data_IF_827507224390
#
_entry.id   IF_827507224390
#
_cell.length_a   1.000
_cell.length_b   1.000
_cell.length_c   1.000
_cell.angle_alpha   90.00
_cell.angle_beta   90.00
_cell.angle_gamma   90.00
#
_symmetry.space_group_name_H-M   'P 1'
#
loop_
_entity.id
_entity.type
_entity.pdbx_description
1 polymer ?
#
# COMPACT_ATOMS: atom_id res chain seq x y z
N UNK A 1 -17.12 -42.34 4.12
CA UNK A 1 -15.21 -42.71 3.21
C UNK A 1 -14.79 -40.83 3.62
N UNK A 2 -14.18 -40.62 4.57
CA UNK A 2 -13.57 -39.37 4.23
C UNK A 2 -12.06 -39.21 3.07
N UNK A 3 -12.60 -38.74 1.65
CA UNK A 3 -11.44 -38.48 1.60
C UNK A 3 -10.69 -37.54 2.15
N UNK A 4 -9.13 -37.80 2.70
CA UNK A 4 -8.26 -36.88 3.07
C UNK A 4 -8.02 -35.91 1.83
N UNK A 5 -8.24 -34.99 1.84
CA UNK A 5 -7.38 -34.04 0.76
C UNK A 5 -6.29 -34.19 1.35
N UNK A 6 -4.99 -34.49 0.49
CA UNK A 6 -4.03 -34.69 0.34
C UNK A 6 -3.32 -33.31 0.28
N UNK A 7 -2.85 -32.41 1.48
CA UNK A 7 -2.64 -31.32 1.01
C UNK A 7 -1.31 -31.39 -0.05
N UNK A 8 -1.47 -30.65 -1.71
CA UNK A 8 -0.48 -30.70 -2.38
C UNK A 8 0.66 -29.76 -2.30
N UNK A 9 1.77 -30.63 -1.94
CA UNK A 9 3.15 -29.85 -1.40
C UNK A 9 3.68 -29.16 -2.47
N UNK A 10 3.32 -27.82 -2.36
CA UNK A 10 2.89 -26.85 -3.68
C UNK A 10 5.04 -26.54 -3.76
N UNK A 11 5.71 -26.96 -4.59
CA UNK A 11 7.14 -26.82 -5.02
C UNK A 11 7.28 -25.73 -5.12
N UNK A 12 8.16 -24.98 -4.46
CA UNK A 12 8.97 -23.70 -4.56
C UNK A 12 9.75 -24.04 -5.78
N UNK A 13 9.73 -22.43 -6.54
CA UNK A 13 10.58 -22.72 -7.55
C UNK A 13 12.04 -22.49 -6.91
N UNK A 14 13.02 -22.66 -7.83
CA UNK A 14 14.59 -22.94 -7.46
C UNK A 14 15.12 -21.48 -7.79
N UNK A 15 16.27 -21.22 -7.24
CA UNK A 15 16.89 -19.81 -8.03
C UNK A 15 17.22 -20.02 -9.21
N UNK A 16 17.44 -20.64 -9.81
CA UNK A 16 17.82 -20.85 -11.08
C UNK A 16 16.53 -20.71 -12.01
N UNK A 17 15.50 -21.57 -11.57
CA UNK A 17 13.89 -21.09 -12.08
C UNK A 17 13.47 -19.69 -12.31
N UNK A 18 14.13 -18.57 -11.00
CA UNK A 18 13.65 -17.19 -10.55
C UNK A 18 14.32 -16.34 -12.06
N UNK A 19 15.88 -17.03 -12.06
CA UNK A 19 16.63 -16.15 -12.65
C UNK A 19 16.43 -16.24 -14.09
N UNK A 20 15.82 -17.44 -14.67
CA UNK A 20 15.33 -18.37 -15.52
C UNK A 20 14.20 -17.17 -16.32
N UNK A 21 13.43 -16.84 -15.23
CA UNK A 21 12.13 -16.45 -15.76
C UNK A 21 12.23 -14.58 -16.34
N UNK A 22 11.52 -15.08 -18.07
CA UNK A 22 11.55 -13.41 -18.33
C UNK A 22 10.47 -13.01 -18.46
N UNK A 23 9.30 -13.65 -18.29
CA UNK A 23 8.08 -13.00 -18.22
C UNK A 23 7.95 -11.85 -16.84
N UNK A 24 7.78 -10.67 -16.83
CA UNK A 24 7.64 -9.82 -16.33
C UNK A 24 6.14 -9.65 -15.96
N UNK A 25 5.83 -9.02 -14.87
CA UNK A 25 4.64 -8.37 -14.58
C UNK A 25 4.54 -7.00 -13.83
N UNK A 26 6.10 -6.41 -13.67
CA UNK A 26 6.05 -5.05 -13.26
C UNK A 26 6.58 -3.89 -14.47
N UNK A 27 6.45 -2.47 -14.41
CA UNK A 27 6.16 -1.31 -15.16
C UNK A 27 7.70 -1.39 -15.57
N UNK A 28 8.71 -1.16 -16.18
CA UNK A 28 9.92 -1.09 -16.91
C UNK A 28 11.07 0.09 -16.15
N UNK A 29 9.61 0.99 -15.26
CA UNK A 29 10.53 1.77 -15.18
C UNK A 29 10.50 1.70 -13.27
N UNK A 30 9.85 0.68 -12.98
CA UNK A 30 9.24 0.44 -11.55
C UNK A 30 10.87 -0.01 -10.65
N UNK A 31 10.58 0.46 -9.69
CA UNK A 31 12.28 0.06 -8.99
C UNK A 31 12.19 -1.12 -8.49
N UNK A 32 11.11 -1.50 -7.83
CA UNK A 32 11.08 -3.19 -7.63
C UNK A 32 10.38 -3.46 -8.81
N UNK A 33 10.81 -5.06 -8.96
CA UNK A 33 10.55 -5.77 -10.36
C UNK A 33 9.92 -6.94 -9.78
N UNK A 34 8.76 -7.72 -10.71
CA UNK A 34 7.96 -8.55 -10.59
C UNK A 34 7.61 -9.16 -11.82
N UNK A 35 8.34 -11.03 -11.31
CA UNK A 35 8.08 -11.65 -12.44
C UNK A 35 6.89 -12.90 -12.52
N UNK A 36 6.41 -13.45 -13.65
CA UNK A 36 6.03 -14.72 -13.63
C UNK A 36 6.80 -16.15 -13.50
N UNK A 37 7.00 -17.16 -12.35
CA UNK A 37 7.62 -18.15 -12.43
C UNK A 37 6.96 -19.56 -12.26
N UNK A 38 6.63 -20.18 -13.61
CA UNK A 38 5.96 -21.06 -13.87
C UNK A 38 4.55 -20.69 -14.31
N UNK A 39 3.93 -21.68 -13.93
CA UNK A 39 2.06 -20.80 -13.91
C UNK A 39 1.45 -20.43 -12.70
N UNK A 40 2.39 -20.56 -11.41
CA UNK A 40 1.60 -20.44 -10.22
C UNK A 40 2.78 -18.77 -9.47
N UNK A 41 3.48 -19.09 -9.42
CA UNK A 41 4.55 -17.95 -8.32
C UNK A 41 4.51 -16.69 -9.36
N UNK A 42 4.23 -15.06 -8.27
CA UNK A 42 5.32 -14.12 -8.91
C UNK A 42 6.19 -13.84 -8.05
N UNK A 43 7.00 -13.71 -8.56
CA UNK A 43 8.41 -13.07 -7.48
C UNK A 43 8.71 -11.72 -7.55
N UNK A 44 8.56 -10.88 -6.78
CA UNK A 44 9.01 -9.46 -6.72
C UNK A 44 10.44 -9.47 -5.99
N UNK A 45 11.24 -8.77 -7.11
CA UNK A 45 12.91 -8.72 -6.80
C UNK A 45 13.05 -6.98 -7.40
N UNK A 46 14.63 -6.62 -6.18
CA UNK A 46 14.64 -5.11 -6.46
C UNK A 46 15.92 -4.86 -5.66
N UNK A 47 16.43 -3.86 -5.61
CA UNK A 47 17.45 -3.17 -4.76
C UNK A 47 17.02 -2.58 -3.32
N UNK A 48 16.09 -3.36 -2.93
CA UNK A 48 15.64 -2.73 -1.73
C UNK A 48 14.11 -3.35 -0.58
N UNK A 49 13.68 -4.42 -1.71
CA UNK A 49 12.22 -5.21 -1.27
C UNK A 49 12.50 -5.59 -0.08
N UNK A 50 11.67 -4.49 1.02
CA UNK A 50 11.77 -5.16 2.32
C UNK A 50 10.75 -6.61 2.93
N UNK A 51 11.50 -7.02 3.53
CA UNK A 51 11.00 -8.07 4.01
C UNK A 51 9.59 -7.83 4.70
N UNK A 52 9.19 -6.57 5.23
CA UNK A 52 8.02 -5.93 5.36
C UNK A 52 7.04 -6.55 4.61
N UNK A 53 6.86 -6.41 3.28
CA UNK A 53 6.13 -6.86 2.81
C UNK A 53 4.94 -8.08 2.71
N UNK A 54 5.99 -9.48 3.16
CA UNK A 54 6.22 -10.67 3.10
C UNK A 54 5.29 -10.74 4.77
N UNK A 55 6.07 -9.95 5.86
CA UNK A 55 5.09 -10.19 7.01
C UNK A 55 4.04 -9.64 6.80
N UNK A 56 3.75 -8.36 6.14
CA UNK A 56 2.75 -8.07 6.11
C UNK A 56 1.43 -8.76 5.24
N UNK A 57 1.69 -9.57 4.58
CA UNK A 57 0.90 -9.92 3.84
C UNK A 57 0.21 -11.48 4.39
N UNK A 58 1.19 -12.02 5.18
CA UNK A 58 1.50 -13.28 6.30
C UNK A 58 0.12 -12.53 7.46
N UNK A 59 0.51 -11.27 8.02
CA UNK A 59 -0.44 -10.80 9.13
C UNK A 59 -2.39 -10.81 8.52
N UNK A 60 -2.11 -10.32 7.27
CA UNK A 60 -3.37 -9.97 6.89
C UNK A 60 -4.03 -11.38 6.22
N UNK A 61 -3.51 -12.76 5.87
CA UNK A 61 -3.72 -13.83 5.93
C UNK A 61 -4.28 -14.06 7.43
N UNK A 62 -3.96 -14.11 8.40
CA UNK A 62 -4.34 -14.49 9.48
C UNK A 62 -5.52 -13.76 10.30
N UNK A 63 -5.76 -12.72 9.73
CA UNK A 63 -6.70 -11.45 9.34
C UNK A 63 -7.92 -11.96 8.23
N UNK A 64 -7.61 -12.80 7.85
CA UNK A 64 -8.61 -13.00 6.80
C UNK A 64 -9.01 -12.24 5.56
N UNK A 65 -7.88 -11.11 5.32
CA UNK A 65 -7.90 -10.15 4.02
C UNK A 65 -7.52 -11.19 3.28
N UNK A 66 -8.22 -10.99 1.66
CA UNK A 66 -7.79 -11.99 0.76
C UNK A 66 -6.25 -11.22 -0.08
N UNK A 67 -4.91 -11.76 0.15
CA UNK A 67 -3.69 -11.32 0.09
C UNK A 67 -3.42 -12.45 -1.16
N UNK A 68 -2.50 -12.19 -2.17
CA UNK A 68 -1.20 -12.91 -2.51
C UNK A 68 -0.77 -14.12 -1.36
N UNK A 69 -0.82 -15.71 -1.72
CA UNK A 69 -0.33 -16.31 -0.64
C UNK A 69 1.55 -16.11 -0.56
N UNK A 70 2.07 -15.88 0.52
CA UNK A 70 3.92 -16.03 0.80
C UNK A 70 4.15 -17.19 0.62
N UNK A 71 4.84 -17.84 -0.06
CA UNK A 71 5.32 -18.68 0.01
C UNK A 71 7.11 -19.25 0.29
N UNK A 72 7.92 -18.26 -0.15
CA UNK A 72 9.46 -17.81 0.52
C UNK A 72 9.66 -16.24 -0.03
N UNK A 73 10.70 -15.86 0.84
CA UNK A 73 11.08 -14.61 0.69
C UNK A 73 13.13 -14.53 0.65
N UNK A 74 13.27 -13.98 -0.19
CA UNK A 74 14.19 -13.99 -0.58
C UNK A 74 15.65 -12.89 -1.49
N UNK A 75 16.80 -12.28 -1.00
CA UNK A 75 17.19 -11.16 -2.37
C UNK A 75 17.91 -12.03 -3.72
N UNK A 76 17.71 -11.25 -4.91
CA UNK A 76 18.35 -11.22 -5.96
C UNK A 76 18.14 -10.27 -7.25
N UNK A 77 19.06 -9.76 -7.97
CA UNK A 77 18.61 -8.82 -8.52
C UNK A 77 18.67 -8.74 -10.11
N UNK A 78 18.00 -8.55 -10.61
CA UNK A 78 17.60 -8.18 -12.09
C UNK A 78 16.53 -8.06 -13.31
N UNK A 79 15.82 -7.21 -13.46
CA UNK A 79 15.36 -6.29 -14.71
C UNK A 79 13.33 -6.29 -14.90
N UNK A 80 13.07 -5.69 -16.28
CA UNK A 80 11.48 -5.38 -16.07
C UNK A 80 10.24 -6.13 -17.44
N UNK A 81 9.04 -6.02 -17.40
CA UNK A 81 8.27 -5.82 -18.00
C UNK A 81 6.77 -6.28 -17.60
N UNK A 82 5.76 -5.77 -18.38
CA UNK A 82 3.72 -6.00 -17.80
C UNK A 82 3.41 -5.45 -19.11
N UNK A 83 1.60 -6.11 -18.95
CA UNK A 83 0.47 -5.55 -20.34
C UNK A 83 -0.93 -5.44 -19.22
N UNK A 84 -1.63 -4.41 -19.87
CA UNK A 84 -3.78 -4.60 -18.89
C UNK A 84 -3.90 -4.09 -20.18
N UNK A 85 -5.34 -4.08 -19.90
CA UNK A 85 -6.62 -3.40 -20.60
C UNK A 85 -8.12 -3.59 -19.84
N UNK A 86 -9.05 -2.54 -20.19
CA UNK A 86 -9.84 -1.92 -19.91
C UNK A 86 -11.43 -2.55 -19.80
N UNK A 87 -11.53 -2.51 -18.34
CA UNK A 87 -13.54 -2.99 -17.71
C UNK A 87 -14.17 -2.39 -17.96
N UNK A 88 -15.97 -2.99 -17.95
CA UNK A 88 -16.95 -2.59 -18.37
C UNK A 88 -17.85 -2.10 -16.95
N UNK A 89 -17.20 -2.22 -15.73
CA UNK A 89 -17.89 -2.30 -14.68
C UNK A 89 -17.34 -1.73 -13.92
N UNK A 90 -17.03 -0.43 -13.38
CA UNK A 90 -16.38 0.40 -12.84
C UNK A 90 -17.10 0.67 -11.30
N UNK A 91 -18.63 0.72 -10.86
CA UNK A 91 -19.28 0.59 -10.09
C UNK A 91 -19.13 -0.90 -9.25
N UNK A 92 -19.28 -2.08 -9.65
CA UNK A 92 -18.90 -2.73 -9.11
C UNK A 92 -17.50 -3.38 -8.47
N UNK A 93 -16.40 -2.91 -9.33
CA UNK A 93 -14.92 -2.80 -8.64
C UNK A 93 -15.04 -1.95 -7.74
N UNK A 94 -15.40 -0.61 -7.61
CA UNK A 94 -15.42 0.24 -6.48
C UNK A 94 -15.85 -0.13 -5.48
N UNK A 95 -17.29 -1.00 -5.53
CA UNK A 95 -18.11 -1.52 -4.14
C UNK A 95 -16.73 -2.91 -3.64
N UNK A 96 -16.06 -3.03 -4.52
CA UNK A 96 -15.37 -4.46 -4.71
C UNK A 96 -14.32 -4.09 -3.24
N UNK A 97 -13.44 -2.54 -4.08
CA UNK A 97 -12.27 -1.82 -3.48
C UNK A 97 -12.98 -1.50 -1.89
N UNK A 98 -14.33 -0.19 -2.28
CA UNK A 98 -14.84 -0.18 -0.51
C UNK A 98 -14.79 -1.30 0.29
N UNK A 99 -15.27 -2.66 0.23
CA UNK A 99 -15.52 -3.79 0.51
C UNK A 99 -14.03 -4.25 1.68
N UNK A 100 -12.92 -4.37 0.39
CA UNK A 100 -12.02 -4.61 1.20
C UNK A 100 -10.98 -3.68 1.66
N UNK A 101 -11.25 -2.50 1.25
CA UNK A 101 -10.55 -1.06 2.47
C UNK A 101 -11.34 -0.99 4.08
N UNK A 102 -12.74 -1.69 3.80
CA UNK A 102 -13.44 -1.39 5.00
C UNK A 102 -12.97 -2.77 6.19
N UNK A 103 -12.42 -3.92 5.26
CA UNK A 103 -11.82 -4.91 5.84
C UNK A 103 -10.88 -4.63 6.32
N UNK A 104 -10.45 -4.23 5.70
CA UNK A 104 -8.78 -3.41 6.44
C UNK A 104 -8.65 -2.73 7.68
N UNK A 105 -9.57 -1.65 7.56
CA UNK A 105 -10.14 -1.04 8.36
C UNK A 105 -10.72 -1.24 9.75
N UNK A 106 -11.17 -2.91 9.81
CA UNK A 106 -11.70 -3.71 10.62
C UNK A 106 -10.78 -4.25 11.55
N UNK A 107 -9.21 -3.96 11.29
CA UNK A 107 -8.39 -4.90 11.97
C UNK A 107 -7.98 -3.46 13.23
N UNK A 108 -8.20 -4.75 14.45
CA UNK A 108 -7.84 -3.04 15.70
C UNK A 108 -6.90 -3.00 15.89
N UNK A 109 -6.85 -1.62 16.09
CA UNK A 109 -4.97 -0.76 16.34
C UNK A 109 -4.54 -1.47 17.65
N UNK A 110 -3.50 -1.64 17.45
CA UNK A 110 -2.42 -2.01 18.67
C UNK A 110 -2.10 -0.74 19.36
N UNK A 111 -2.73 0.11 19.26
CA UNK A 111 -2.51 1.63 19.70
C UNK A 111 -1.46 2.21 20.07
N UNK A 112 -1.01 2.05 18.44
CA UNK A 112 0.20 2.94 18.29
C UNK A 112 0.04 3.36 16.45
N UNK A 113 0.81 4.36 15.83
CA UNK A 113 1.23 4.17 14.70
C UNK A 113 2.21 4.22 13.80
N UNK A 114 1.93 3.08 12.89
CA UNK A 114 3.26 2.42 12.80
C UNK A 114 2.74 1.36 11.79
N UNK A 115 4.28 0.26 11.36
CA UNK A 115 4.42 -0.79 10.70
C UNK A 115 3.61 -1.94 11.21
N UNK A 116 3.44 -3.17 10.63
CA UNK A 116 3.45 -4.65 11.28
C UNK A 116 4.76 -4.66 12.29
N UNK A 117 4.17 -5.28 13.32
CA UNK A 117 5.58 -5.45 14.37
C UNK A 117 6.19 -4.52 14.77
N UNK A 118 5.24 -3.49 15.35
CA UNK A 118 6.21 -2.30 15.06
C UNK A 118 7.38 -1.26 14.73
N UNK A 119 7.21 -1.62 13.07
CA UNK A 119 8.37 -1.48 12.95
C UNK A 119 7.86 0.15 11.95
N UNK A 120 8.99 0.51 11.80
CA UNK A 120 8.87 1.91 11.00
C UNK A 120 8.28 2.02 9.80
N UNK A 121 7.79 3.12 9.56
CA UNK A 121 7.24 3.23 8.40
C UNK A 121 8.05 3.39 7.26
N UNK A 122 8.16 3.20 5.89
CA UNK A 122 8.69 3.66 4.91
C UNK A 122 8.33 4.28 4.09
N UNK A 123 6.90 5.03 3.92
CA UNK A 123 6.13 6.00 3.31
C UNK A 123 7.45 7.19 3.15
N UNK A 124 7.37 7.26 1.86
CA UNK A 124 8.03 8.78 1.29
C UNK A 124 7.75 9.88 2.68
N UNK A 125 7.13 10.14 2.90
CA UNK A 125 6.88 11.81 4.35
C UNK A 125 7.44 10.94 5.09
N UNK A 126 8.36 9.55 5.46
CA UNK A 126 8.81 9.51 6.39
C UNK A 126 10.41 9.06 6.21
N UNK A 127 10.65 9.12 4.59
CA UNK A 127 11.45 8.74 4.38
C UNK A 127 12.92 9.53 4.71
N UNK A 128 14.10 8.63 5.41
CA UNK A 128 15.41 9.59 5.87
C UNK A 128 16.16 8.59 5.32
N UNK A 129 17.71 9.83 4.57
CA UNK A 129 18.78 8.96 4.69
C UNK A 129 19.51 7.74 5.29
N UNK A 130 19.45 8.12 6.74
CA UNK A 130 19.64 7.37 7.79
C UNK A 130 18.11 6.88 8.88
N UNK A 131 18.59 5.94 9.26
CA UNK A 131 16.93 5.91 10.17
C UNK A 131 16.77 6.78 11.09
N UNK A 132 15.58 7.65 11.44
CA UNK A 132 15.90 8.40 12.53
C UNK A 132 14.35 7.87 13.25
N UNK A 133 14.34 7.70 14.41
CA UNK A 133 13.00 7.27 14.69
C UNK A 133 12.24 8.28 15.00
N UNK A 134 12.41 9.43 15.37
CA UNK A 134 11.64 10.78 15.13
C UNK A 134 11.09 11.00 14.30
N UNK A 135 11.33 10.53 12.56
CA UNK A 135 11.24 11.00 11.42
C UNK A 135 9.82 9.42 11.04
N UNK A 136 10.15 8.22 11.34
CA UNK A 136 10.41 7.31 10.33
C UNK A 136 9.46 6.62 11.67
N UNK A 137 9.28 6.79 13.06
CA UNK A 137 8.13 5.75 13.76
C UNK A 137 9.14 4.64 14.07
N UNK A 138 8.15 4.10 15.00
CA UNK A 138 6.49 3.72 14.94
C UNK A 138 6.57 4.90 16.06
N UNK A 139 5.09 5.49 16.34
CA UNK A 139 4.47 6.77 17.31
C UNK A 139 3.43 6.31 18.18
N UNK A 140 3.67 7.12 19.78
CA UNK A 140 2.64 6.17 20.35
C UNK A 140 1.03 7.05 20.18
N UNK A 141 1.20 8.15 19.39
CA UNK A 141 -0.35 8.84 19.53
C UNK A 141 -0.02 9.58 18.31
N UNK A 142 -1.23 10.32 17.70
CA UNK A 142 -1.21 11.72 16.46
C UNK A 142 -0.17 13.03 17.09
N UNK A 143 0.03 13.34 17.97
CA UNK A 143 0.76 14.03 18.30
C UNK A 143 2.45 13.69 18.04
N UNK A 144 2.83 12.72 18.34
CA UNK A 144 4.05 12.55 17.87
C UNK A 144 4.37 11.98 16.02
N UNK A 145 3.08 11.73 15.87
CA UNK A 145 3.14 11.32 14.23
C UNK A 145 3.28 12.76 13.72
N UNK A 146 2.19 13.84 14.19
CA UNK A 146 2.46 14.73 13.19
C UNK A 146 4.14 16.06 13.57
N UNK A 147 4.27 15.29 14.65
CA UNK A 147 5.85 15.84 14.97
C UNK A 147 6.81 15.68 14.16
N UNK A 148 6.73 14.02 13.25
CA UNK A 148 7.47 13.64 12.50
C UNK A 148 7.47 13.90 11.62
N UNK A 149 6.45 14.17 11.17
CA UNK A 149 5.91 15.71 9.81
C UNK A 149 6.34 16.53 9.80
N UNK A 150 6.47 17.18 10.95
CA UNK A 150 7.10 18.66 11.17
C UNK A 150 8.74 18.28 11.07
N UNK A 151 9.21 17.40 11.53
CA UNK A 151 10.93 17.26 11.82
C UNK A 151 11.33 16.67 10.49
N UNK A 152 10.64 16.29 9.74
CA UNK A 152 10.82 15.95 8.02
C UNK A 152 10.87 16.95 7.29
N UNK A 153 9.88 18.08 7.57
CA UNK A 153 9.77 19.18 7.00
C UNK A 153 11.13 19.96 7.01
N UNK A 154 11.26 20.13 8.12
CA UNK A 154 11.99 20.99 9.18
C UNK A 154 13.68 20.52 8.07
N UNK A 155 13.99 19.36 7.56
CA UNK A 155 14.73 19.08 6.90
C UNK A 155 15.40 19.77 5.13
N UNK A 156 14.23 20.23 4.93
CA UNK A 156 14.22 20.55 3.63
C UNK A 156 14.00 21.81 3.36
N UNK A 157 13.39 22.55 4.66
CA UNK A 157 12.46 24.06 5.19
C UNK A 157 12.97 25.03 6.11
N UNK A 158 12.61 26.02 5.44
CA UNK A 158 13.49 27.18 6.60
C UNK A 158 12.88 27.07 8.28
N UNK A 159 13.21 27.29 9.44
CA UNK A 159 12.37 27.44 10.37
C UNK A 159 11.67 28.20 10.71
N UNK A 160 11.75 29.37 10.11
CA UNK A 160 10.30 30.52 9.89
C UNK A 160 9.26 29.90 8.78
N UNK A 161 9.43 28.74 8.18
CA UNK A 161 7.89 28.46 7.74
C UNK A 161 7.74 27.60 8.44
N UNK A 162 8.57 26.52 8.92
CA UNK A 162 8.08 25.62 10.03
C UNK A 162 7.02 26.25 11.32
N UNK A 163 7.40 26.98 11.80
CA UNK A 163 6.46 28.32 12.58
C UNK A 163 5.46 28.10 12.58
N UNK A 164 5.04 28.78 10.89
CA UNK A 164 3.77 28.77 10.24
C UNK A 164 3.30 27.84 10.05
N UNK A 165 4.33 26.72 9.58
CA UNK A 165 3.02 25.61 9.36
C UNK A 165 2.38 24.61 10.35
N UNK A 166 3.71 24.12 11.17
CA UNK A 166 3.64 23.55 12.90
C UNK A 166 2.11 23.40 13.38
N UNK A 167 1.33 24.84 13.60
CA UNK A 167 0.89 25.06 14.44
C UNK A 167 -0.59 24.53 13.36
N UNK A 168 -0.71 25.12 12.20
CA UNK A 168 -1.29 24.74 10.84
C UNK A 168 -1.95 23.12 11.10
N UNK A 169 -0.67 22.04 10.73
CA UNK A 169 -0.53 20.96 10.77
C UNK A 169 -1.19 20.57 12.15
N UNK A 170 -0.86 20.67 13.23
CA UNK A 170 -1.44 20.08 14.81
C UNK A 170 -2.88 20.42 14.56
N UNK A 171 -3.52 21.51 14.11
CA UNK A 171 -4.82 22.10 14.26
C UNK A 171 -5.81 20.66 13.04
N UNK A 172 -4.76 21.03 11.75
CA UNK A 172 -5.79 20.38 11.11
C UNK A 172 -5.86 18.81 10.74
N UNK A 173 -4.55 18.19 11.14
CA UNK A 173 -4.19 16.63 11.35
C UNK A 173 -4.44 16.21 12.75
N UNK A 174 -5.67 16.18 13.44
CA UNK A 174 -5.72 16.17 14.65
C UNK A 174 -6.85 15.53 15.18
N UNK A 175 -7.10 14.58 15.98
CA UNK A 175 -8.23 13.53 16.76
C UNK A 175 -8.22 12.49 15.95
N UNK A 176 -7.71 11.65 14.99
CA UNK A 176 -7.96 10.57 13.92
C UNK A 176 -7.53 9.82 14.89
N UNK A 177 -8.24 8.89 14.66
CA UNK A 177 -7.86 7.09 15.28
C UNK A 177 -6.81 6.59 13.76
N UNK A 178 -5.73 5.31 14.52
CA UNK A 178 -5.24 5.03 13.81
C UNK A 178 -6.19 3.78 13.40
N UNK A 179 -5.80 3.30 11.62
CA UNK A 179 -6.26 2.68 11.23
C UNK A 179 -5.52 1.82 10.51
N UNK A 180 -6.08 0.27 9.79
CA UNK A 180 -4.88 0.04 9.14
C UNK A 180 -5.00 0.01 7.99
N UNK A 181 -3.67 0.54 6.79
CA UNK A 181 -4.20 0.97 5.27
C UNK A 181 -3.29 0.29 4.54
N UNK A 182 -3.94 0.28 3.00
CA UNK A 182 -2.64 -0.50 2.14
C UNK A 182 -1.81 0.79 2.22
N UNK A 183 -1.50 1.52 2.44
CA UNK A 183 -0.51 2.76 2.02
C UNK A 183 -0.44 3.27 1.17
N UNK A 184 -0.53 2.30 -0.04
CA UNK A 184 -0.43 3.28 -1.93
C UNK A 184 -1.31 2.80 -2.42
N UNK A 185 -2.91 3.03 -2.21
CA UNK A 185 -4.00 2.52 -3.03
C UNK A 185 -4.27 3.25 -3.94
N UNK A 186 -3.42 2.71 -4.83
CA UNK A 186 -3.53 2.82 -6.37
C UNK A 186 -3.98 1.94 -7.75
N UNK A 187 -4.46 2.78 -8.85
CA UNK A 187 -4.51 1.59 -9.51
C UNK A 187 -3.79 0.58 -10.06
N UNK A 188 -2.55 1.06 -10.09
CA UNK A 188 -1.53 -0.05 -10.54
C UNK A 188 -1.46 -1.03 -9.29
N UNK A 189 -2.21 -1.34 -8.15
CA UNK A 189 -1.90 -2.18 -7.38
C UNK A 189 -2.60 -2.77 -6.96
N UNK A 190 -4.29 -2.46 -7.52
CA UNK A 190 -5.41 -3.36 -7.55
C UNK A 190 -5.23 -4.24 -8.85
N UNK A 191 -5.49 -5.40 -8.55
CA UNK A 191 -6.15 -6.22 -9.71
C UNK A 191 -7.22 -6.75 -9.90
N UNK A 192 -8.07 -7.11 -11.09
CA UNK A 192 -9.20 -7.29 -11.48
C UNK A 192 -9.42 -8.22 -12.18
N UNK A 193 -9.95 -9.57 -11.83
CA UNK A 193 -10.24 -10.94 -12.20
C UNK A 193 -11.82 -11.09 -12.82
N UNK A 194 -11.78 -11.10 -14.21
CA UNK A 194 -13.36 -11.77 -14.36
C UNK A 194 -13.22 -13.20 -14.14
N UNK A 195 -14.43 -13.52 -13.19
CA UNK A 195 -14.55 -14.87 -12.93
C UNK A 195 -15.04 -15.37 -13.58
N UNK A 196 -16.46 -15.01 -14.36
CA UNK A 196 -17.36 -15.50 -15.11
C UNK A 196 -18.63 -14.25 -14.95
N UNK A 197 -20.36 -14.78 -15.94
CA UNK A 197 -21.20 -14.37 -15.60
C UNK A 197 -21.66 -15.26 -14.90
N UNK A 198 -22.85 -14.75 -13.25
CA UNK A 198 -23.77 -15.08 -13.00
C UNK A 198 -24.72 -14.11 -13.31
N UNK A 199 -26.12 -14.80 -13.50
CA UNK A 199 -27.26 -14.14 -13.37
C UNK A 199 -27.28 -13.22 -14.70
N UNK A 200 -26.48 -12.93 -15.52
CA UNK A 200 -26.55 -11.92 -16.72
C UNK A 200 -25.55 -10.71 -16.44
N UNK A 201 -24.68 -11.15 -14.81
CA UNK A 201 -23.99 -9.65 -14.64
C UNK A 201 -22.29 -10.31 -14.87
N UNK A 202 -21.59 -9.47 -14.89
CA UNK A 202 -20.09 -9.92 -14.84
C UNK A 202 -19.56 -10.03 -13.32
N UNK A 203 -19.16 -11.41 -13.22
CA UNK A 203 -18.93 -11.43 -11.48
C UNK A 203 -16.90 -11.16 -11.74
N UNK A 204 -16.43 -10.24 -10.63
CA UNK A 204 -15.43 -9.81 -10.76
C UNK A 204 -14.86 -10.22 -9.28
N UNK A 205 -13.73 -10.42 -9.18
CA UNK A 205 -12.67 -10.59 -7.97
C UNK A 205 -11.38 -9.31 -7.99
N UNK A 206 -11.54 -8.71 -6.72
CA UNK A 206 -10.40 -8.05 -6.50
C UNK A 206 -9.41 -8.52 -5.93
N UNK A 207 -8.13 -8.26 -6.55
CA UNK A 207 -6.97 -8.47 -5.41
C UNK A 207 -6.23 -7.29 -4.87
N UNK A 208 -5.81 -6.87 -3.84
CA UNK A 208 -5.03 -5.45 -3.63
C UNK A 208 -3.48 -6.33 -3.17
N UNK A 209 -2.68 -5.40 -3.91
CA UNK A 209 -1.08 -5.21 -4.44
C UNK A 209 -0.42 -4.26 -3.16
N UNK A 210 1.25 -5.11 -3.19
CA UNK A 210 2.08 -3.98 -2.84
C UNK A 210 1.99 -3.66 -1.70
N UNK A 211 2.12 -4.65 -0.58
CA UNK A 211 1.46 -4.47 0.82
C UNK A 211 3.00 -3.55 1.84
N UNK A 212 4.13 -3.26 1.12
CA UNK A 212 5.55 -2.44 1.57
C UNK A 212 5.34 -1.25 2.22
N UNK A 213 4.12 -0.90 2.18
CA UNK A 213 3.62 0.94 2.62
C UNK A 213 2.44 0.52 3.67
N UNK A 214 2.11 -0.40 3.66
CA UNK A 214 0.73 -1.01 4.71
C UNK A 214 1.25 -0.78 6.01
N UNK A 215 0.07 -0.27 7.14
CA UNK A 215 0.26 0.08 8.72
C UNK A 215 -0.96 0.67 9.04
N UNK A 216 -0.92 0.72 10.70
CA UNK A 216 -1.93 1.77 10.97
C UNK A 216 -1.53 3.25 10.49
N UNK A 217 -2.30 3.78 9.93
CA UNK A 217 -2.35 5.47 9.82
C UNK A 217 -3.50 6.04 10.50
N UNK A 218 -3.43 7.51 10.69
CA UNK A 218 -4.18 7.92 10.31
C UNK A 218 -5.77 7.96 9.52
N UNK A 219 -7.09 7.81 10.15
CA UNK A 219 -8.00 7.49 8.68
C UNK A 219 -8.21 8.65 7.56
N UNK A 220 -7.36 9.14 7.24
CA UNK A 220 -7.49 10.44 5.92
C UNK A 220 -6.35 9.53 5.27
N UNK A 221 -5.45 9.23 5.60
CA UNK A 221 -4.07 8.79 4.86
C UNK A 221 -4.42 8.20 3.88
N UNK A 222 -5.20 6.92 3.45
CA UNK A 222 -5.07 6.30 2.66
C UNK A 222 -6.00 7.16 1.61
N UNK A 223 -7.07 8.19 1.94
CA UNK A 223 -7.63 9.15 1.10
C UNK A 223 -6.63 9.61 0.30
N UNK A 224 -5.75 10.62 1.10
CA UNK A 224 -4.65 11.78 0.70
C UNK A 224 -3.85 11.06 -0.20
N UNK A 225 -3.33 9.73 0.12
CA UNK A 225 -2.31 9.34 -0.69
C UNK A 225 -2.57 8.62 -2.03
N UNK A 226 -3.98 7.77 -2.05
CA UNK A 226 -4.75 7.25 -3.18
C UNK A 226 -4.66 8.90 -4.37
N UNK A 227 -4.79 9.66 -3.79
CA UNK A 227 -4.87 11.52 -4.22
C UNK A 227 -3.46 12.17 -4.77
N UNK A 228 -2.47 11.51 -4.22
CA UNK A 228 -0.54 12.09 -4.37
C UNK A 228 -0.73 12.27 -6.26
N UNK A 229 -0.83 11.53 -6.74
CA UNK A 229 -1.09 11.58 -8.63
C UNK A 229 -2.40 12.02 -9.28
N UNK A 230 -2.98 13.10 -8.37
CA UNK A 230 -4.19 13.20 -8.74
C UNK A 230 -4.32 13.83 -10.41
N UNK A 231 -3.65 14.63 -10.01
CA UNK A 231 -2.64 15.47 -11.67
C UNK A 231 -2.87 14.90 -12.55
N UNK A 232 -2.42 13.42 -12.67
CA UNK A 232 -2.37 12.47 -13.68
C UNK A 232 -2.56 11.14 -14.22
N UNK A 233 -4.10 11.23 -13.04
CA UNK A 233 -5.27 10.06 -12.94
C UNK A 233 -6.49 10.78 -12.99
N UNK A 234 -7.05 11.37 -13.71
CA UNK A 234 -8.27 11.57 -13.88
C UNK A 234 -9.68 10.63 -13.54
N UNK A 235 -9.55 9.75 -13.77
CA UNK A 235 -10.78 8.63 -13.98
C UNK A 235 -10.17 8.36 -12.48
N UNK A 236 -8.99 7.77 -12.06
CA UNK A 236 -9.22 7.47 -10.78
C UNK A 236 -9.55 8.02 -9.72
N UNK A 237 -9.39 9.55 -9.72
CA UNK A 237 -10.35 10.42 -9.13
C UNK A 237 -11.18 11.00 -8.83
N UNK A 238 -12.05 10.36 -10.01
CA UNK A 238 -13.55 10.41 -9.93
C UNK A 238 -14.25 8.80 -9.33
N UNK A 239 -13.26 8.30 -8.89
CA UNK A 239 -13.60 7.02 -8.32
C UNK A 239 -13.51 6.77 -6.68
N UNK A 240 -12.67 7.79 -6.73
CA UNK A 240 -12.15 7.69 -5.20
C UNK A 240 -13.37 8.26 -4.34
N UNK A 241 -13.61 9.23 -4.27
CA UNK A 241 -15.22 9.32 -3.48
C UNK A 241 -16.41 8.03 -3.58
N UNK A 242 -16.63 7.10 -4.61
CA UNK A 242 -17.31 5.98 -4.32
C UNK A 242 -16.65 5.35 -3.16
N UNK A 243 -15.26 5.17 -3.19
CA UNK A 243 -14.09 3.69 -2.49
C UNK A 243 -13.74 4.41 -0.78
N UNK A 244 -13.57 5.49 -1.14
CA UNK A 244 -12.75 6.08 0.07
C UNK A 244 -13.57 7.38 0.68
N UNK A 245 -13.63 7.17 2.78
CA UNK A 245 -14.31 8.60 3.07
C UNK A 245 -13.18 9.80 2.57
N UNK A 246 -13.80 11.11 2.90
CA UNK A 246 -12.93 12.11 2.39
C UNK A 246 -12.85 13.32 3.06
N UNK A 247 -11.82 13.49 3.03
CA UNK A 247 -10.89 14.47 4.15
C UNK A 247 -10.53 15.60 3.36
N UNK A 248 -11.56 16.41 3.31
CA UNK A 248 -10.86 17.88 2.43
C UNK A 248 -9.84 18.34 2.98
N UNK A 249 -10.06 18.57 4.55
CA UNK A 249 -8.85 20.17 4.96
C UNK A 249 -7.56 19.02 5.44
N UNK A 250 -7.07 17.74 4.98
CA UNK A 250 -6.25 16.94 5.71
C UNK A 250 -5.60 16.70 3.96
N UNK A 251 -6.84 16.61 3.13
CA UNK A 251 -6.21 16.65 1.87
C UNK A 251 -5.19 17.87 1.64
N UNK A 252 -6.34 19.07 1.97
CA UNK A 252 -5.00 20.00 1.37
C UNK A 252 -3.79 20.43 2.21
N UNK A 253 -4.34 20.05 3.73
CA UNK A 253 -2.52 20.18 4.18
C UNK A 253 -1.73 18.73 3.79
N UNK A 254 -2.16 17.94 3.19
CA UNK A 254 -1.41 16.23 2.52
C UNK A 254 -0.57 17.27 1.69
N UNK A 255 -1.39 18.15 0.54
CA UNK A 255 -1.04 18.25 -0.56
C UNK A 255 0.25 19.18 -0.27
N UNK A 256 0.72 20.24 0.89
CA UNK A 256 1.18 20.53 1.02
C UNK A 256 2.38 20.15 1.62
N UNK A 257 2.22 18.96 2.64
CA UNK A 257 3.42 17.92 2.61
C UNK A 257 3.90 17.61 1.74
N UNK A 258 2.97 17.00 0.72
CA UNK A 258 4.01 16.25 -0.10
C UNK A 258 4.71 17.01 -1.48
N UNK A 259 4.42 18.62 -1.73
CA UNK A 259 4.55 19.81 -2.32
C UNK A 259 6.24 19.85 -1.87
N UNK A 260 6.51 19.78 -0.22
CA UNK A 260 7.67 20.14 0.16
C UNK A 260 8.35 18.57 0.51
N UNK A 261 8.01 18.01 0.41
CA UNK A 261 9.03 16.34 0.51
C UNK A 261 9.21 15.90 -0.61
N UNK A 262 8.31 15.91 -1.85
CA UNK A 262 8.76 15.21 -2.84
C UNK A 262 9.07 16.33 -4.26
N UNK A 263 8.77 17.40 -3.84
CA UNK A 263 9.32 18.48 -4.99
C UNK A 263 10.39 19.26 -4.60
#
# INVERSE_FOLDING_TARGET
>A
MLGESASETVRLPTMSEIQAATERLSMSDAYDQVFRVGERFAVKSGYGVPLVEAETMKFLEEHQVPVPKVHASFKDPDSKKTISSWITSLATICNLIKNAISKLRSIPSPGYFGMVNRQRYLDGVFWTSKYDAKVSGPFTNQEDFNFAIIERLRQTESEQYIRLLGPMIDRTLSGHRPVFTNGDLQPKNIMVEKLGVRDGNPEYKITLLDWEGAGWYPEYWEFCNATIACRSKPDWLELVPDILDQYPMEFLMMQMVYASVFY
#
